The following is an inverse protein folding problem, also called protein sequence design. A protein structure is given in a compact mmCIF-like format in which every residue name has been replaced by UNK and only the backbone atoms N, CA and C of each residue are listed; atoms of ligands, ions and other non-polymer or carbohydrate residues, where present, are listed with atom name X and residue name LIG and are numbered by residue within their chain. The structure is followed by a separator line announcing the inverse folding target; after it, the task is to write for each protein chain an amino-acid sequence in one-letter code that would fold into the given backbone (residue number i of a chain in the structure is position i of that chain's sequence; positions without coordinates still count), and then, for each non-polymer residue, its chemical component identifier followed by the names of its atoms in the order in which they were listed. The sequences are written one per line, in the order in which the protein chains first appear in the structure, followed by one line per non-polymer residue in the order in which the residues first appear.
data_IF_021256432264
#
_entry.id   IF_021256432264
#
_cell.length_a   1.000
_cell.length_b   1.000
_cell.length_c   1.000
_cell.angle_alpha   90.00
_cell.angle_beta   90.00
_cell.angle_gamma   90.00
#
_symmetry.space_group_name_H-M   'P 1'
#
loop_
_entity.id
_entity.type
_entity.pdbx_description
1 polymer ?
#
# COMPACT_ATOMS: atom_id res chain seq x y z
N UNK A 1 -1.02 -5.76 -11.79
CA UNK A 1 -0.15 -6.05 -11.73
C UNK A 1 0.25 -7.16 -11.04
N UNK A 2 1.39 -7.99 -11.19
CA UNK A 2 1.80 -9.01 -10.55
C UNK A 2 2.16 -9.13 -9.31
N UNK A 3 2.31 -9.56 -8.25
CA UNK A 3 2.40 -9.44 -6.80
C UNK A 3 4.44 -9.12 -6.71
N UNK A 4 4.39 -8.17 -6.12
CA UNK A 4 6.38 -7.92 -6.24
C UNK A 4 7.06 -9.29 -5.38
N UNK A 5 8.25 -9.81 -6.55
CA UNK A 5 8.74 -10.90 -6.41
C UNK A 5 9.21 -10.83 -5.01
N UNK A 6 9.63 -9.62 -4.54
CA UNK A 6 10.69 -9.45 -3.07
C UNK A 6 9.80 -9.86 -2.08
N UNK A 7 7.77 -9.59 -2.02
CA UNK A 7 7.09 -10.38 -1.43
C UNK A 7 6.35 -11.77 -1.31
N UNK A 8 6.79 -11.96 -2.65
CA UNK A 8 7.18 -13.77 -2.35
C UNK A 8 8.45 -14.32 -1.73
N UNK A 9 9.24 -13.87 -1.94
CA UNK A 9 10.68 -13.68 -1.06
C UNK A 9 10.76 -13.91 0.16
N UNK A 10 10.13 -12.50 0.53
CA UNK A 10 9.82 -12.74 1.98
C UNK A 10 9.08 -13.39 2.52
N UNK A 11 7.67 -13.57 2.08
CA UNK A 11 6.67 -14.52 2.58
C UNK A 11 7.45 -15.49 2.78
N UNK A 12 8.00 -16.66 1.89
CA UNK A 12 8.95 -17.44 1.88
C UNK A 12 9.99 -17.43 2.80
N UNK A 13 11.12 -16.64 3.00
CA UNK A 13 11.41 -16.83 4.35
C UNK A 13 10.98 -16.68 5.83
N UNK A 14 10.20 -15.75 5.56
CA UNK A 14 9.29 -15.75 6.99
C UNK A 14 8.28 -17.29 7.56
N UNK A 15 8.20 -17.97 6.46
CA UNK A 15 7.50 -19.37 6.26
C UNK A 15 8.96 -19.99 6.84
N UNK A 16 9.56 -20.28 5.99
CA UNK A 16 10.70 -21.38 6.34
C UNK A 16 11.09 -21.07 7.95
N UNK A 17 11.42 -19.71 8.56
CA UNK A 17 11.29 -19.39 9.57
C UNK A 17 10.85 -20.28 10.69
N UNK A 18 9.48 -20.14 10.59
CA UNK A 18 8.33 -20.82 11.20
C UNK A 18 8.15 -21.51 11.55
N UNK A 19 8.68 -22.31 10.13
CA UNK A 19 8.34 -23.82 10.31
C UNK A 19 9.56 -24.78 10.84
N UNK A 20 11.27 -24.20 10.75
CA UNK A 20 11.82 -24.64 11.06
C UNK A 20 11.66 -24.30 13.16
N UNK A 21 10.97 -24.08 13.61
CA UNK A 21 10.66 -23.16 15.05
C UNK A 21 9.81 -24.64 15.31
N UNK A 22 9.96 -24.93 16.96
CA UNK A 22 9.15 -25.61 17.49
C UNK A 22 7.89 -25.37 17.76
N UNK A 23 6.99 -26.26 17.88
CA UNK A 23 5.41 -25.61 17.98
C UNK A 23 4.92 -24.81 19.10
N UNK A 24 5.84 -25.25 19.61
CA UNK A 24 5.08 -24.50 20.99
C UNK A 24 5.90 -22.82 21.18
N UNK A 25 7.00 -22.45 20.51
CA UNK A 25 7.22 -21.01 19.98
C UNK A 25 6.86 -20.37 18.89
N UNK A 26 5.90 -20.89 17.78
CA UNK A 26 5.72 -20.65 16.87
C UNK A 26 4.65 -19.61 16.94
N UNK A 27 3.51 -19.63 17.97
CA UNK A 27 2.84 -18.67 18.28
C UNK A 27 3.68 -17.15 18.46
N UNK A 28 4.22 -16.74 19.53
CA UNK A 28 5.54 -15.78 19.54
C UNK A 28 6.02 -15.34 18.71
N UNK A 29 6.85 -15.88 17.68
CA UNK A 29 7.27 -15.63 16.49
C UNK A 29 6.18 -14.98 15.20
N UNK A 30 5.18 -15.71 15.08
CA UNK A 30 3.88 -15.52 14.37
C UNK A 30 3.84 -14.04 15.00
N UNK A 31 3.67 -14.01 15.94
CA UNK A 31 3.05 -12.63 16.81
C UNK A 31 3.86 -11.24 16.59
N UNK A 32 5.51 -11.74 16.76
CA UNK A 32 6.75 -10.75 16.50
C UNK A 32 6.37 -10.42 14.77
N UNK A 33 6.55 -11.31 13.94
CA UNK A 33 6.06 -10.77 12.38
C UNK A 33 5.20 -10.09 12.20
N UNK A 34 4.04 -10.32 12.99
CA UNK A 34 3.03 -9.79 12.49
C UNK A 34 2.92 -7.95 13.49
N UNK A 35 3.21 -7.76 14.72
CA UNK A 35 3.65 -6.37 15.42
C UNK A 35 4.60 -5.91 14.87
N UNK A 36 5.73 -6.37 13.92
CA UNK A 36 6.92 -5.93 13.22
C UNK A 36 6.41 -5.33 11.83
N UNK A 37 5.07 -6.04 11.16
CA UNK A 37 4.79 -5.99 9.79
C UNK A 37 3.62 -4.87 10.24
N UNK A 38 2.97 -4.50 11.33
CA UNK A 38 1.84 -3.68 12.00
C UNK A 38 2.90 -2.33 12.43
N UNK A 39 4.37 -2.10 12.67
CA UNK A 39 4.83 -0.87 13.20
C UNK A 39 5.03 0.31 12.75
N UNK A 40 3.91 1.02 12.80
CA UNK A 40 4.03 2.22 12.57
C UNK A 40 5.25 3.07 12.77
N UNK A 41 6.07 3.23 13.53
CA UNK A 41 7.06 3.56 14.22
C UNK A 41 8.08 3.42 13.10
N UNK A 42 8.37 2.57 12.80
CA UNK A 42 9.52 2.06 11.71
C UNK A 42 8.98 2.41 10.57
N UNK A 43 7.74 2.27 9.80
CA UNK A 43 7.47 2.69 8.71
C UNK A 43 7.46 4.31 8.61
N UNK A 44 6.64 5.07 9.40
CA UNK A 44 7.16 6.63 9.25
C UNK A 44 8.80 6.72 9.10
N UNK A 45 9.28 6.22 9.85
CA UNK A 45 11.61 6.60 10.30
C UNK A 45 11.46 6.46 8.84
N UNK A 46 11.17 5.11 7.97
CA UNK A 46 11.22 4.81 6.38
C UNK A 46 11.30 5.79 5.70
N UNK A 47 9.82 5.96 6.16
CA UNK A 47 9.06 7.69 5.30
C UNK A 47 9.95 8.87 5.46
N UNK A 48 10.55 9.27 6.65
CA UNK A 48 11.15 10.43 6.43
C UNK A 48 12.22 10.37 6.19
N UNK A 49 12.82 9.33 6.15
CA UNK A 49 14.43 8.64 5.97
C UNK A 49 14.25 9.00 3.81
N UNK A 50 13.39 8.89 3.94
CA UNK A 50 12.74 8.55 2.04
C UNK A 50 12.73 9.40 1.43
N UNK A 51 11.84 10.68 2.45
CA UNK A 51 11.26 12.51 1.68
C UNK A 51 12.60 12.75 1.30
N UNK A 52 13.92 13.11 1.96
CA UNK A 52 15.03 13.74 2.02
C UNK A 52 15.39 12.87 0.34
N UNK A 53 15.49 11.85 0.22
CA UNK A 53 16.24 11.53 -1.19
C UNK A 53 15.42 11.70 -2.72
N UNK A 54 13.86 11.50 -1.82
CA UNK A 54 12.79 11.52 -3.18
C UNK A 54 12.43 13.00 -3.74
N UNK A 55 12.54 13.88 -2.58
CA UNK A 55 12.19 15.20 -3.25
C UNK A 55 12.78 15.74 -4.16
N UNK A 56 13.84 15.17 -4.52
CA UNK A 56 15.16 15.85 -6.26
C UNK A 56 14.60 14.83 -7.38
N UNK A 57 13.62 13.37 -6.83
CA UNK A 57 13.33 12.80 -7.98
C UNK A 57 11.74 13.36 -8.55
N UNK A 58 11.39 13.64 -7.46
CA UNK A 58 9.70 14.15 -7.48
C UNK A 58 9.86 15.55 -7.95
N UNK A 59 10.90 16.58 -7.99
CA UNK A 59 10.76 17.56 -8.23
C UNK A 59 11.06 17.76 -10.20
N UNK A 60 12.14 16.87 -10.07
CA UNK A 60 12.39 16.50 -11.76
C UNK A 60 11.49 15.71 -12.32
N UNK A 61 10.63 14.70 -11.89
CA UNK A 61 9.86 13.53 -12.38
C UNK A 61 8.45 15.11 -12.85
N UNK A 62 7.92 15.87 -11.82
CA UNK A 62 7.32 17.42 -12.02
C UNK A 62 7.66 18.23 -13.00
N UNK A 63 8.83 18.46 -13.23
CA UNK A 63 9.43 19.53 -13.89
C UNK A 63 9.01 19.27 -15.64
N UNK A 64 9.22 16.99 -15.93
CA UNK A 64 9.29 16.87 -16.89
C UNK A 64 7.69 16.95 -17.31
N UNK A 65 7.49 16.62 -16.83
CA UNK A 65 5.45 17.10 -16.63
C UNK A 65 5.07 18.22 -17.34
N UNK A 66 5.32 19.42 -16.18
CA UNK A 66 5.14 20.25 -17.04
C UNK A 66 5.57 20.70 -18.46
N UNK A 67 6.87 20.27 -18.74
CA UNK A 67 6.93 20.03 -20.19
C UNK A 67 6.50 19.71 -21.03
N UNK A 68 6.22 18.53 -20.59
CA UNK A 68 5.49 18.04 -21.32
C UNK A 68 3.92 18.58 -21.98
N UNK A 69 3.67 19.29 -20.45
CA UNK A 69 1.86 20.00 -21.20
C UNK A 69 2.57 21.02 -21.60
N UNK A 70 3.56 21.68 -21.75
CA UNK A 70 3.59 23.02 -22.30
C UNK A 70 4.08 22.55 -23.65
N UNK A 71 4.76 21.39 -24.26
CA UNK A 71 4.72 21.02 -25.61
C UNK A 71 3.19 20.59 -26.08
N UNK A 72 2.17 19.92 -25.82
CA UNK A 72 1.20 19.73 -26.03
C UNK A 72 0.61 20.58 -26.16
N UNK A 73 0.66 21.81 -25.24
CA UNK A 73 -0.27 23.27 -25.39
C UNK A 73 0.10 23.78 -26.54
N UNK A 74 1.73 24.01 -26.80
CA UNK A 74 2.09 25.22 -28.14
C UNK A 74 1.85 24.55 -29.20
N UNK A 75 2.19 22.86 -29.18
CA UNK A 75 1.14 22.53 -30.39
C UNK A 75 -0.25 22.48 -30.97
N UNK A 76 -1.10 22.44 -30.03
CA UNK A 76 -2.34 22.86 -29.78
C UNK A 76 -2.91 24.49 -30.39
N UNK A 77 -2.05 25.23 -29.86
CA UNK A 77 -1.84 26.55 -30.58
C UNK A 77 -1.07 27.28 -31.55
N UNK A 78 -0.74 26.04 -32.23
CA UNK A 78 0.44 26.20 -33.29
C UNK A 78 1.58 26.63 -33.31
N UNK A 79 2.30 27.04 -32.38
CA UNK A 79 3.60 27.23 -31.81
C UNK A 79 4.33 26.56 -32.39
N UNK A 80 4.36 26.33 -33.87
CA UNK A 80 5.37 24.76 -34.07
C UNK A 80 7.12 25.24 -34.52
N UNK A 81 7.18 26.88 -34.08
CA UNK A 81 8.52 26.89 -34.90
C UNK A 81 9.58 26.99 -33.65
N UNK A 82 9.14 26.73 -32.53
CA UNK A 82 9.57 26.36 -30.89
C UNK A 82 9.81 25.11 -30.62
N UNK A 83 9.62 24.34 -31.61
CA UNK A 83 9.09 22.65 -31.30
C UNK A 83 10.09 22.13 -31.02
N UNK A 84 11.83 22.53 -32.01
CA UNK A 84 13.19 21.70 -31.26
C UNK A 84 13.65 22.26 -29.89
N UNK A 85 13.81 23.46 -29.57
CA UNK A 85 13.67 24.02 -28.26
C UNK A 85 13.18 23.04 -27.00
N UNK A 86 11.34 22.77 -27.41
CA UNK A 86 10.47 21.87 -26.78
C UNK A 86 10.74 20.54 -26.78
N UNK A 87 11.49 19.94 -27.65
CA UNK A 87 11.80 19.22 -27.77
C UNK A 87 13.19 18.71 -27.10
N UNK A 88 14.20 19.27 -26.90
CA UNK A 88 15.36 19.18 -26.29
C UNK A 88 15.06 19.95 -24.77
N UNK A 89 13.91 20.63 -24.38
CA UNK A 89 13.87 21.02 -22.84
C UNK A 89 13.31 19.34 -22.42
N UNK A 90 12.50 18.63 -23.26
CA UNK A 90 11.26 17.36 -22.91
C UNK A 90 12.54 16.13 -22.77
N UNK A 91 13.46 16.38 -23.85
CA UNK A 91 14.83 15.19 -23.25
C UNK A 91 15.94 15.55 -22.34
N UNK A 92 15.96 16.79 -21.90
CA UNK A 92 16.98 16.96 -21.22
C UNK A 92 16.12 17.07 -19.60
N UNK A 93 15.20 17.01 -19.15
CA UNK A 93 14.32 17.17 -18.26
C UNK A 93 14.04 15.28 -17.79
N UNK A 94 13.55 14.65 -18.87
CA UNK A 94 13.52 13.03 -19.05
C UNK A 94 14.73 12.81 -18.75
N UNK A 95 15.86 12.80 -19.36
CA UNK A 95 16.90 12.38 -18.61
C UNK A 95 17.64 12.70 -17.37
N UNK A 96 17.40 14.03 -16.70
CA UNK A 96 17.37 14.22 -15.80
C UNK A 96 16.95 13.93 -14.62
N UNK A 97 15.35 13.13 -14.92
CA UNK A 97 14.57 12.65 -13.89
C UNK A 97 15.11 10.90 -13.94
N UNK A 98 15.21 10.48 -14.65
CA UNK A 98 15.99 9.09 -15.02
C UNK A 98 17.22 9.23 -13.79
N UNK A 99 17.98 10.24 -14.07
CA UNK A 99 19.71 10.02 -13.29
C UNK A 99 19.08 10.11 -11.94
N UNK A 100 17.71 11.02 -11.84
CA UNK A 100 17.89 11.06 -9.94
C UNK A 100 17.03 10.23 -10.08
N UNK A 101 16.09 9.51 -10.37
CA UNK A 101 15.42 8.22 -10.11
C UNK A 101 16.68 7.47 -9.52
N UNK A 102 17.84 7.36 -10.52
CA UNK A 102 19.09 5.71 -10.43
C UNK A 102 19.88 6.21 -9.70
N UNK A 103 20.44 7.57 -8.92
CA UNK A 103 20.55 7.82 -8.23
C UNK A 103 20.26 7.63 -6.55
N UNK A 104 18.97 7.97 -6.61
CA UNK A 104 18.02 7.96 -5.21
C UNK A 104 17.39 6.04 -4.85
N UNK A 105 17.39 5.32 -5.81
CA UNK A 105 17.26 4.49 -5.90
C UNK A 105 18.77 3.88 -5.34
N UNK A 106 20.23 3.70 -5.99
CA UNK A 106 21.42 3.66 -5.30
C UNK A 106 21.26 4.06 -3.69
N UNK A 107 21.34 4.97 -3.48
CA UNK A 107 21.35 5.41 -2.34
C UNK A 107 20.39 4.62 -1.24
N UNK A 108 19.39 4.64 -1.63
CA UNK A 108 18.16 3.76 -0.31
C UNK A 108 18.12 2.36 -0.80
N UNK A 109 18.98 1.82 -1.70
CA UNK A 109 18.75 0.37 -2.08
C UNK A 109 19.83 -0.29 -2.88
N UNK A 110 21.10 -0.09 -2.30
CA UNK A 110 22.49 -0.21 -2.73
C UNK A 110 22.72 -1.69 -3.28
N UNK A 111 21.50 -2.78 -2.95
CA UNK A 111 21.60 -3.86 -3.13
C UNK A 111 20.67 -4.11 -4.04
N UNK A 112 19.60 -4.02 -4.29
CA UNK A 112 18.64 -3.80 -5.77
C UNK A 112 19.30 -3.83 -7.07
N UNK A 113 20.58 -3.97 -7.75
CA UNK A 113 21.08 -3.34 -8.88
C UNK A 113 20.42 -3.77 -10.38
N UNK A 114 19.93 -4.82 -10.17
CA UNK A 114 19.11 -5.74 -11.60
C UNK A 114 17.47 -4.77 -11.54
N UNK A 115 16.83 -4.70 -10.47
CA UNK A 115 15.72 -4.15 -10.44
C UNK A 115 15.80 -2.47 -10.66
N UNK A 116 16.53 -1.39 -10.48
CA UNK A 116 17.26 -0.29 -10.81
C UNK A 116 17.36 -0.57 -12.20
N UNK A 117 17.98 -1.23 -12.43
CA UNK A 117 18.71 -1.29 -14.34
C UNK A 117 17.26 -1.31 -15.20
N UNK A 118 16.49 -2.60 -14.59
CA UNK A 118 15.45 -2.94 -15.11
C UNK A 118 14.21 -1.91 -15.54
N UNK A 119 14.23 -1.11 -14.19
CA UNK A 119 13.18 -0.01 -14.27
C UNK A 119 13.67 1.32 -14.72
N UNK A 120 15.13 1.76 -14.50
CA UNK A 120 15.99 2.91 -15.38
C UNK A 120 15.95 2.28 -16.99
N UNK A 121 15.62 1.31 -17.76
CA UNK A 121 15.42 1.14 -18.94
C UNK A 121 14.09 1.50 -19.25
N UNK A 122 12.76 0.64 -18.28
CA UNK A 122 11.55 1.03 -18.43
C UNK A 122 11.14 2.74 -18.88
N UNK A 123 11.75 3.48 -17.62
CA UNK A 123 11.15 5.13 -17.87
C UNK A 123 11.93 5.38 -19.18
N UNK A 124 13.40 4.97 -19.82
CA UNK A 124 14.14 5.49 -20.93
C UNK A 124 13.29 4.71 -21.86
N UNK A 125 12.45 4.16 -22.07
CA UNK A 125 11.67 3.46 -22.99
C UNK A 125 10.30 4.29 -23.13
N UNK A 126 10.15 4.58 -21.67
CA UNK A 126 8.55 5.00 -21.68
C UNK A 126 8.79 6.85 -20.60
N UNK A 127 9.10 7.76 -21.19
CA UNK A 127 9.04 9.08 -20.26
C UNK A 127 8.01 9.55 -19.12
N UNK A 128 6.87 8.79 -19.33
CA UNK A 128 5.61 8.94 -19.38
C UNK A 128 5.48 8.17 -17.66
N UNK A 129 6.28 6.92 -17.59
CA UNK A 129 6.40 6.01 -16.09
C UNK A 129 7.66 6.83 -15.22
N UNK A 130 8.16 8.08 -15.59
CA UNK A 130 9.41 8.38 -14.67
C UNK A 130 8.24 9.42 -13.85
N UNK A 131 7.17 10.15 -14.03
CA UNK A 131 6.06 10.53 -13.02
C UNK A 131 5.69 9.16 -11.76
N UNK A 132 6.04 7.99 -12.09
CA UNK A 132 5.91 7.01 -10.79
C UNK A 132 7.31 6.63 -10.58
N UNK A 133 8.03 7.80 -10.91
CA UNK A 133 9.39 7.25 -10.33
C UNK A 133 9.52 7.18 -8.48
N UNK A 134 9.57 7.95 -8.05
CA UNK A 134 9.32 8.43 -6.71
C UNK A 134 8.51 7.14 -5.79
N UNK A 135 7.06 6.87 -6.25
CA UNK A 135 6.11 5.86 -6.40
C UNK A 135 6.56 4.84 -5.95
N UNK A 136 7.15 4.08 -7.54
CA UNK A 136 7.89 2.96 -6.98
C UNK A 136 9.02 2.54 -6.21
N UNK A 137 10.09 3.53 -5.70
CA UNK A 137 10.98 3.71 -4.79
C UNK A 137 10.23 3.64 -3.73
N UNK A 138 9.04 4.47 -3.24
CA UNK A 138 8.57 4.90 -1.72
C UNK A 138 7.60 3.10 -1.68
N UNK A 139 7.04 2.28 -2.89
CA UNK A 139 6.48 1.15 -2.71
C UNK A 139 7.58 0.06 -2.01
N UNK A 140 8.28 -0.18 -2.89
CA UNK A 140 9.60 -0.97 -2.20
C UNK A 140 9.95 -1.22 -0.83
N UNK A 141 10.26 -0.20 -0.54
CA UNK A 141 10.53 0.87 0.81
C UNK A 141 9.29 0.15 1.60
N UNK A 142 8.32 0.28 1.54
CA UNK A 142 7.09 0.06 2.63
C UNK A 142 6.51 -1.20 2.22
N UNK A 143 6.76 -1.95 0.90
CA UNK A 143 6.82 -3.17 1.00
C UNK A 143 7.00 -4.38 2.62
N UNK A 144 8.24 -4.03 2.89
CA UNK A 144 8.69 -4.71 3.94
C UNK A 144 7.27 -4.81 5.15
N UNK A 145 6.49 -3.90 5.19
CA UNK A 145 5.44 -3.12 5.52
C UNK A 145 3.78 -4.64 5.22
N UNK A 146 3.32 -4.34 6.44
CA UNK A 146 1.32 -4.47 6.52
C UNK A 146 1.03 -2.93 5.91
N UNK A 147 -0.26 -3.17 5.07
CA UNK A 147 -0.51 -2.24 4.54
C UNK A 147 -0.99 -0.87 5.65
N UNK A 148 -1.47 -1.52 6.58
CA UNK A 148 -2.05 -0.91 7.56
C UNK A 148 -1.21 -0.04 8.27
N UNK A 149 0.30 -1.03 8.30
CA UNK A 149 1.54 -0.21 9.04
C UNK A 149 2.12 1.15 8.12
N UNK A 150 1.90 0.75 6.88
CA UNK A 150 2.02 1.91 5.93
C UNK A 150 1.15 3.00 5.65
N UNK A 151 -0.45 2.64 5.95
CA UNK A 151 -1.35 3.79 5.84
C UNK A 151 -0.80 4.81 7.01
N UNK A 152 -0.51 4.14 8.20
CA UNK A 152 -0.35 5.29 9.82
C UNK A 152 0.71 5.80 9.39
N UNK A 153 1.53 5.73 8.25
CA UNK A 153 3.12 6.67 8.27
C UNK A 153 2.77 7.36 7.00
N UNK A 154 2.04 7.22 5.90
CA UNK A 154 1.26 7.65 4.75
C UNK A 154 0.18 8.58 4.86
N UNK A 155 -1.14 8.36 5.39
CA UNK A 155 -1.69 8.96 5.67
C UNK A 155 -2.22 9.29 6.64
N UNK A 156 -3.77 10.58 6.35
CA UNK A 156 -3.77 11.29 8.14
C UNK A 156 -4.21 10.42 9.06
N UNK A 157 -4.03 10.73 9.94
CA UNK A 157 -4.41 10.15 11.31
C UNK A 157 -5.98 9.64 11.17
N UNK A 158 -7.16 10.21 10.60
CA UNK A 158 -8.38 9.98 10.34
C UNK A 158 -8.50 8.97 9.02
N UNK A 159 -7.68 8.60 7.93
CA UNK A 159 -7.42 7.50 7.41
C UNK A 159 -6.78 5.98 8.02
N UNK A 160 -6.00 6.39 8.84
CA UNK A 160 -5.21 5.57 9.41
C UNK A 160 -6.63 4.56 10.66
N UNK A 161 -7.16 5.65 10.89
CA UNK A 161 -7.90 5.26 12.14
C UNK A 161 -9.14 4.33 11.08
N UNK A 162 -9.64 5.15 10.00
CA UNK A 162 -10.54 3.94 9.51
C UNK A 162 -10.27 3.31 8.63
N UNK A 163 -8.75 2.69 7.94
CA UNK A 163 -8.19 1.70 7.55
C UNK A 163 -8.21 0.42 8.76
N UNK A 164 -7.71 1.10 10.13
CA UNK A 164 -7.66 0.21 11.39
C UNK A 164 -8.73 -0.17 11.58
N UNK A 165 -9.97 0.65 12.26
CA UNK A 165 -10.98 0.26 12.27
C UNK A 165 -11.71 -1.01 11.72
N UNK A 166 -11.89 -0.60 9.89
CA UNK A 166 -11.90 -1.23 8.80
C UNK A 166 -11.41 -2.50 9.27
N UNK A 167 -10.36 -3.08 9.39
CA UNK A 167 -9.58 -4.17 9.34
C UNK A 167 -9.97 -5.06 10.60
N UNK A 168 -10.38 -3.81 12.16
CA UNK A 168 -10.91 -4.98 13.01
C UNK A 168 -12.16 -5.45 12.91
N UNK A 169 -12.92 -4.80 12.23
CA UNK A 169 -14.31 -5.14 11.79
C UNK A 169 -14.35 -6.39 10.94
N UNK A 170 -13.48 -6.22 10.22
CA UNK A 170 -13.43 -7.74 9.52
C UNK A 170 -12.86 -9.22 10.00
N UNK A 171 -12.47 -8.47 11.26
CA UNK A 171 -11.76 -9.65 11.96
C UNK A 171 -12.69 -9.87 13.07
N UNK A 172 -13.39 -9.80 13.48
CA UNK A 172 -14.48 -9.37 14.54
C UNK A 172 -15.47 -10.05 13.80
N UNK A 173 -15.86 -9.82 12.86
CA UNK A 173 -17.11 -10.13 11.79
C UNK A 173 -16.67 -10.56 10.39
N UNK A 174 -15.87 -11.89 10.49
CA UNK A 174 -15.61 -12.10 8.86
C UNK A 174 -17.04 -12.34 8.07
N UNK A 175 -17.24 -11.77 7.11
CA UNK A 175 -17.67 -11.74 5.58
C UNK A 175 -17.86 -13.41 4.99
N UNK A 176 -18.31 -13.62 4.67
CA UNK A 176 -18.30 -14.81 3.25
C UNK A 176 -16.87 -14.86 2.18
N UNK A 177 -16.97 -13.78 1.99
CA UNK A 177 -15.68 -13.53 1.25
C UNK A 177 -13.91 -13.60 1.68
N UNK A 178 -14.34 -13.81 3.65
CA UNK A 178 -12.77 -14.02 3.75
C UNK A 178 -12.45 -15.62 4.06
N UNK A 179 -12.42 -16.62 2.99
CA UNK A 179 -11.67 -17.56 2.54
C UNK A 179 -11.96 -18.49 3.59
N UNK A 180 -13.15 -19.12 4.15
CA UNK A 180 -12.96 -20.30 5.28
C UNK A 180 -12.56 -21.73 4.26
N UNK A 181 -11.40 -22.19 4.35
CA UNK A 181 -11.45 -23.35 3.73
C UNK A 181 -12.45 -24.12 4.74
N UNK A 182 -12.76 -25.49 3.76
CA UNK A 182 -13.52 -26.41 4.35
C UNK A 182 -13.01 -27.75 5.01
N UNK A 183 -11.88 -27.23 5.24
CA UNK A 183 -10.31 -28.59 5.61
C UNK A 183 -10.65 -27.57 7.52
N UNK A 184 -11.12 -28.41 8.64
CA UNK A 184 -11.10 -27.94 9.65
C UNK A 184 -9.57 -27.70 10.11
N UNK A 185 -8.56 -27.96 9.75
CA UNK A 185 -7.42 -27.76 10.37
C UNK A 185 -7.07 -26.52 9.75
N UNK A 186 -7.12 -26.00 8.04
CA UNK A 186 -6.81 -24.61 7.77
C UNK A 186 -8.35 -23.61 8.95
N UNK A 187 -9.52 -23.97 9.22
CA UNK A 187 -9.85 -23.45 9.57
C UNK A 187 -9.70 -22.52 10.77
N UNK A 188 -9.26 -24.02 11.90
CA UNK A 188 -8.36 -23.61 13.03
C UNK A 188 -7.55 -22.36 12.63
N UNK A 189 -6.47 -22.72 12.07
CA UNK A 189 -5.39 -21.95 11.97
C UNK A 189 -5.60 -20.59 11.63
N UNK A 190 -6.39 -20.51 10.49
CA UNK A 190 -7.20 -19.21 10.47
C UNK A 190 -7.39 -18.50 11.52
N UNK A 191 -8.44 -19.09 12.18
CA UNK A 191 -9.52 -18.37 13.46
C UNK A 191 -8.20 -18.06 14.78
N UNK A 192 -7.14 -18.71 14.60
CA UNK A 192 -5.95 -18.30 15.96
C UNK A 192 -5.23 -16.97 14.84
N UNK A 193 -4.55 -17.35 14.04
CA UNK A 193 -4.28 -16.06 12.94
C UNK A 193 -5.20 -14.58 13.36
N UNK A 194 -6.41 -14.88 13.11
CA UNK A 194 -7.59 -13.94 13.25
C UNK A 194 -7.58 -13.41 14.98
N UNK A 195 -7.75 -14.54 15.99
CA UNK A 195 -7.52 -14.08 17.29
C UNK A 195 -5.82 -13.10 17.43
N UNK A 196 -5.05 -13.80 16.75
CA UNK A 196 -3.75 -13.05 17.48
C UNK A 196 -3.37 -11.56 16.40
N UNK A 197 -4.18 -11.67 14.96
CA UNK A 197 -4.34 -10.04 14.37
C UNK A 197 -5.03 -9.19 15.06
N UNK A 198 -5.97 -9.74 15.51
CA UNK A 198 -7.20 -9.01 16.83
C UNK A 198 -6.53 -8.52 17.85
N UNK A 199 -6.18 -9.34 18.81
CA UNK A 199 -5.17 -8.93 19.58
C UNK A 199 -4.04 -8.12 19.39
N UNK A 200 -3.61 -7.77 18.34
CA UNK A 200 -2.33 -7.22 18.17
C UNK A 200 -2.82 -5.42 17.61
N UNK A 201 -4.20 -5.38 17.00
CA UNK A 201 -5.21 -4.19 16.33
C UNK A 201 -5.58 -3.47 17.27
N UNK A 202 -6.34 -4.27 18.15
CA UNK A 202 -7.32 -3.48 19.46
C UNK A 202 -6.74 -2.43 19.70
N UNK A 203 -5.24 -2.40 20.45
CA UNK A 203 -4.36 -1.42 21.43
C UNK A 203 -4.42 0.03 20.33
N UNK A 204 -4.01 -0.31 18.99
CA UNK A 204 -3.89 0.72 17.68
C UNK A 204 -5.19 1.21 17.19
N UNK A 205 -6.46 0.71 17.62
CA UNK A 205 -7.66 1.10 17.28
C UNK A 205 -8.20 2.14 17.94
N UNK A 206 -8.45 3.43 17.88
CA UNK A 206 -9.02 4.41 18.94
C UNK A 206 -10.61 4.13 18.59
N UNK A 207 -11.08 4.15 20.13
CA UNK A 207 -12.82 3.69 20.31
C UNK A 207 -13.41 4.24 19.61
N UNK A 208 -14.07 4.04 18.43
CA UNK A 208 -15.14 4.25 17.43
C UNK A 208 -14.65 5.85 17.29
N UNK A 209 -14.58 5.71 15.75
CA UNK A 209 -15.07 6.81 14.93
C UNK A 209 -16.90 6.65 14.75
N UNK A 210 -17.48 7.29 15.23
CA UNK A 210 -19.17 7.05 15.44
C UNK A 210 -19.39 7.28 13.64
N UNK A 211 -19.49 5.63 13.18
CA UNK A 211 -20.12 6.17 11.60
C UNK A 211 -21.23 7.20 11.90
N UNK A 212 -20.91 8.02 10.59
CA UNK A 212 -22.15 9.42 10.78
C UNK A 212 -23.19 8.34 10.47
N UNK A 213 -23.99 8.81 11.04
CA UNK A 213 -25.69 8.31 10.84
C UNK A 213 -25.46 9.10 9.75
N UNK A 214 -25.93 8.42 8.51
CA UNK A 214 -26.40 8.68 7.09
C UNK A 214 -27.96 8.33 7.34
N UNK A 215 -28.84 9.69 6.98
CA UNK A 215 -29.96 10.08 6.89
C UNK A 215 -30.47 8.69 5.98
N UNK A 216 -31.69 7.56 6.09
CA UNK A 216 -32.29 7.08 5.77
C UNK A 216 -31.73 6.10 5.82
N UNK A 217 -30.73 5.37 6.28
CA UNK A 217 -29.90 4.09 6.66
C UNK A 217 -30.59 3.33 7.85
N UNK A 218 -31.69 2.26 7.44
CA UNK A 218 -31.90 1.65 8.37
C UNK A 218 -31.00 0.30 9.46
N UNK A 219 -30.24 -0.32 8.70
CA UNK A 219 -29.32 -1.14 8.96
C UNK A 219 -28.07 -0.97 8.47
N UNK A 220 -26.70 -1.14 9.37
CA UNK A 220 -25.46 -1.50 8.71
C UNK A 220 -24.80 -2.68 9.32
N UNK A 221 -24.34 -3.08 8.15
CA UNK A 221 -23.32 -4.63 7.99
C UNK A 221 -21.96 -3.93 9.23
N UNK A 222 -21.95 -5.26 10.33
CA UNK A 222 -21.39 -5.19 11.04
C UNK A 222 -19.83 -4.91 10.77
N UNK A 223 -19.69 -5.79 9.82
CA UNK A 223 -18.42 -6.51 8.98
C UNK A 223 -17.71 -5.45 8.15
N UNK A 224 -18.62 -4.68 7.01
CA UNK A 224 -18.09 -3.99 6.09
C UNK A 224 -18.45 -2.58 6.34
N UNK A 225 -19.83 -2.02 7.14
CA UNK A 225 -19.98 -0.88 7.53
C UNK A 225 -21.00 -0.71 6.29
N UNK A 226 -21.38 -1.11 4.87
CA UNK A 226 -22.47 -0.63 4.67
C UNK A 226 -24.14 -0.84 4.98
N UNK A 227 -24.01 0.54 4.50
CA UNK A 227 -25.47 0.68 5.48
C UNK A 227 -26.97 0.41 3.68
N UNK A 228 -27.83 0.09 4.49
CA UNK A 228 -29.03 -0.15 3.88
C UNK A 228 -30.27 0.69 3.88
N UNK A 229 -30.87 1.06 3.21
CA UNK A 229 -32.36 0.95 3.34
C UNK A 229 -33.86 1.07 4.02
N UNK A 230 -33.19 -0.39 3.88
CA UNK A 230 -34.49 -1.55 3.82
C UNK A 230 -33.29 -2.84 4.74
N UNK A 231 -34.17 -3.25 5.72
CA UNK A 231 -33.69 -4.38 6.52
C UNK A 231 -33.53 -5.76 5.40
N UNK A 232 -31.83 -6.28 5.75
CA UNK A 232 -31.64 -7.42 4.99
C UNK A 232 -31.02 -8.50 6.00
N UNK A 233 -30.74 -9.48 5.77
CA UNK A 233 -30.33 -10.73 6.23
C UNK A 233 -29.15 -11.06 6.60
N UNK A 234 -28.48 -10.84 4.94
CA UNK A 234 -26.94 -10.79 4.64
C UNK A 234 -26.46 -9.41 3.96
N UNK A 235 -25.56 -9.58 4.25
CA UNK A 235 -25.05 -7.94 3.57
C UNK A 235 -24.81 -8.39 1.82
N UNK A 236 -25.20 -7.46 0.88
CA UNK A 236 -24.49 -7.65 -0.50
C UNK A 236 -23.05 -7.68 -0.36
N UNK A 237 -22.46 -6.85 0.32
CA UNK A 237 -20.92 -6.12 -0.36
C UNK A 237 -20.13 -7.11 0.27
N UNK A 238 -20.73 -8.44 1.44
CA UNK A 238 -19.18 -8.70 2.13
C UNK A 238 -19.71 -10.26 2.16
N UNK A 239 -21.49 -10.86 1.73
CA UNK A 239 -22.14 -11.89 2.73
C UNK A 239 -22.00 -12.03 4.18
N UNK A 240 -21.79 -11.21 4.91
CA UNK A 240 -21.77 -11.54 6.26
C UNK A 240 -23.54 -11.39 6.33
N UNK A 241 -23.92 -12.10 7.82
CA UNK A 241 -25.20 -12.03 8.10
C UNK A 241 -25.00 -10.75 8.76
N UNK A 242 -26.42 -10.02 8.73
CA UNK A 242 -26.70 -8.79 9.73
C UNK A 242 -27.77 -9.20 10.49
N UNK A 243 -27.64 -9.12 11.70
CA UNK A 243 -28.50 -9.13 12.53
C UNK A 243 -29.92 -8.65 12.45
N UNK A 244 -30.91 -8.98 12.93
CA UNK A 244 -32.25 -8.29 13.25
C UNK A 244 -31.79 -7.20 14.18
N UNK A 245 -32.63 -5.62 13.72
CA UNK A 245 -32.80 -4.53 14.47
C UNK A 245 -32.88 -4.93 15.77
#
# INVERSE_FOLDING_TARGET
EAPSLKLAERFKHELDAVLTISAKKRPSVIRGIVEKALDAKAASSVVEADKAALYPVQLAATLHALCVIAVVTGLVLDRVDAWRWMLGALVITWLHAVFRFVRAHKSLRPEARSERKGRALIYLLSPVGVVKAADFISKDRLADFHWLGAIQALGTHDQAQQALSTAKRELDHPGNRTWVAEDPTAKAAQNEFRATFATILTPLVEVAVAVSRDEGIVVRCSACGAGYTKVVAVCFDCGAAIPPP
#
